data_IF_394173249142
#
_entry.id   IF_394173249142
#
_cell.length_a   1.000
_cell.length_b   1.000
_cell.length_c   1.000
_cell.angle_alpha   90.00
_cell.angle_beta   90.00
_cell.angle_gamma   90.00
#
_symmetry.space_group_name_H-M   'P 1'
#
loop_
_entity.id
_entity.type
_entity.pdbx_description
1 polymer ?
#
# COMPACT_ATOMS: atom_id res chain seq x y z
N UNK A 1 -19.36 15.28 33.19
CA UNK A 1 -20.16 15.70 31.83
C UNK A 1 -21.28 14.43 31.32
N UNK A 2 -22.24 14.62 32.39
CA UNK A 2 -23.15 13.76 31.91
C UNK A 2 -24.49 14.91 31.60
N UNK A 3 -24.86 13.95 30.29
CA UNK A 3 -25.87 14.42 29.37
C UNK A 3 -25.27 15.12 28.30
N UNK A 4 -24.27 15.30 27.87
CA UNK A 4 -23.46 16.54 27.15
C UNK A 4 -23.38 15.47 25.56
N UNK A 5 -23.97 16.67 24.23
CA UNK A 5 -24.20 16.74 23.27
C UNK A 5 -22.89 18.04 22.45
N UNK A 6 -22.76 17.25 21.61
CA UNK A 6 -21.96 18.17 20.82
C UNK A 6 -22.31 18.25 19.33
N UNK A 7 -22.16 19.18 18.49
CA UNK A 7 -22.83 19.20 16.90
C UNK A 7 -21.16 19.96 16.33
N UNK A 8 -21.75 19.27 14.80
CA UNK A 8 -20.58 19.75 13.88
C UNK A 8 -21.02 19.15 12.55
N UNK A 9 -20.08 19.12 11.33
CA UNK A 9 -20.01 18.53 10.20
C UNK A 9 -18.92 17.25 9.83
N UNK A 10 -19.58 16.52 8.88
CA UNK A 10 -18.69 15.55 8.02
C UNK A 10 -17.96 16.73 7.48
N UNK A 11 -16.55 16.69 7.83
CA UNK A 11 -15.06 16.81 6.85
C UNK A 11 -14.89 15.83 5.67
N UNK A 12 -14.89 14.87 6.06
CA UNK A 12 -14.63 13.67 5.19
C UNK A 12 -14.78 12.13 5.69
N UNK A 13 -14.87 11.50 4.28
CA UNK A 13 -15.03 9.98 4.94
C UNK A 13 -13.99 8.87 4.04
N UNK A 14 -13.77 7.86 4.85
CA UNK A 14 -13.20 7.17 4.28
C UNK A 14 -11.33 7.07 4.45
N UNK A 15 -11.15 7.79 5.48
CA UNK A 15 -10.06 8.24 6.41
C UNK A 15 -8.99 7.23 6.94
N UNK A 16 -7.94 6.72 6.00
CA UNK A 16 -6.91 5.86 7.11
C UNK A 16 -6.25 6.60 8.39
N UNK A 17 -6.38 5.88 8.99
CA UNK A 17 -4.98 6.85 10.09
C UNK A 17 -4.18 5.94 10.25
N UNK A 18 -2.38 6.24 11.27
CA UNK A 18 -1.79 5.74 11.17
C UNK A 18 -1.89 4.31 11.88
N UNK A 19 -1.82 2.93 11.45
CA UNK A 19 -1.65 1.58 12.51
C UNK A 19 -2.98 1.74 12.68
N UNK A 20 -3.75 1.81 11.61
CA UNK A 20 -5.38 1.29 11.74
C UNK A 20 -6.06 1.77 10.23
N UNK A 21 -5.25 0.44 9.62
CA UNK A 21 -5.17 0.52 8.16
C UNK A 21 -6.87 -0.53 7.70
N UNK A 22 -7.76 -0.65 8.54
CA UNK A 22 -8.67 -1.67 8.51
C UNK A 22 -10.65 -0.56 8.68
N UNK A 23 -9.82 0.60 8.97
CA UNK A 23 -11.48 0.99 9.43
C UNK A 23 -11.19 2.77 8.37
N UNK A 24 -12.45 3.15 7.59
CA UNK A 24 -12.70 3.80 7.15
C UNK A 24 -13.28 4.79 7.59
N UNK A 25 -12.27 5.89 8.79
CA UNK A 25 -12.99 6.56 9.65
C UNK A 25 -14.11 8.00 8.80
N UNK A 26 -15.15 8.11 9.39
CA UNK A 26 -15.43 9.69 9.43
C UNK A 26 -14.87 10.90 9.90
N UNK A 27 -14.29 11.21 9.28
CA UNK A 27 -13.53 12.40 10.03
C UNK A 27 -15.00 14.00 10.21
N UNK A 28 -15.13 14.24 11.49
CA UNK A 28 -16.00 15.53 11.46
C UNK A 28 -14.92 16.71 12.59
N UNK A 29 -15.58 18.00 12.49
CA UNK A 29 -15.32 18.65 13.62
C UNK A 29 -16.17 19.04 15.11
N UNK A 30 -16.68 17.47 15.12
CA UNK A 30 -17.47 17.41 16.39
C UNK A 30 -16.56 17.63 17.44
N UNK A 31 -16.61 18.15 18.55
CA UNK A 31 -15.74 18.09 19.41
C UNK A 31 -16.10 16.98 20.70
N UNK A 32 -14.97 16.32 20.31
CA UNK A 32 -14.69 15.01 21.22
C UNK A 32 -13.85 15.05 22.30
N UNK A 33 -14.46 15.28 23.43
CA UNK A 33 -13.69 15.36 25.00
C UNK A 33 -13.90 13.63 25.66
N UNK A 34 -12.95 13.73 26.49
CA UNK A 34 -13.25 12.06 27.29
C UNK A 34 -14.50 11.74 27.68
N UNK A 35 -14.79 10.70 27.92
CA UNK A 35 -16.42 10.34 27.66
C UNK A 35 -17.04 10.48 26.86
N UNK A 36 -16.98 11.29 25.95
CA UNK A 36 -17.70 10.85 24.21
C UNK A 36 -17.27 9.72 23.27
N UNK A 37 -16.01 9.08 23.99
CA UNK A 37 -15.83 8.11 23.07
C UNK A 37 -16.09 6.38 23.26
N UNK A 38 -16.90 5.90 22.16
CA UNK A 38 -18.11 5.32 22.41
C UNK A 38 -19.45 5.38 22.00
N UNK A 39 -19.56 6.83 22.50
CA UNK A 39 -20.86 7.39 21.99
C UNK A 39 -21.24 7.41 20.16
N UNK A 40 -22.51 7.41 20.31
CA UNK A 40 -22.90 7.72 19.26
C UNK A 40 -22.71 8.83 18.22
N UNK A 41 -22.30 9.18 16.82
CA UNK A 41 -22.72 10.12 15.40
C UNK A 41 -23.66 9.68 15.39
N UNK A 42 -24.90 10.93 15.42
CA UNK A 42 -26.35 10.77 15.31
C UNK A 42 -26.32 11.52 13.48
N UNK A 43 -27.04 11.69 12.45
CA UNK A 43 -27.25 12.20 11.76
C UNK A 43 -29.21 13.09 12.12
N UNK A 44 -28.95 14.07 11.05
CA UNK A 44 -30.30 14.96 11.44
C UNK A 44 -31.78 14.60 11.58
N UNK A 45 -31.70 12.88 11.11
CA UNK A 45 -32.86 11.60 11.51
C UNK A 45 -33.14 11.31 12.60
N UNK A 46 -31.78 11.55 13.40
CA UNK A 46 -31.75 10.50 15.05
C UNK A 46 -31.10 9.40 14.40
N UNK A 47 -30.44 8.76 13.02
CA UNK A 47 -29.51 7.43 13.06
C UNK A 47 -28.64 7.82 13.14
N UNK A 48 -27.82 6.49 13.91
CA UNK A 48 -26.79 6.28 14.36
C UNK A 48 -25.85 5.88 13.23
N UNK A 49 -24.63 6.92 12.82
CA UNK A 49 -24.09 6.78 11.67
C UNK A 49 -22.55 6.08 11.73
N UNK A 50 -22.36 6.66 13.03
CA UNK A 50 -20.93 5.96 13.42
C UNK A 50 -20.71 5.94 14.95
N UNK A 51 -19.98 5.70 15.46
CA UNK A 51 -19.45 5.34 16.77
C UNK A 51 -18.04 6.43 17.07
N UNK A 52 -18.15 7.19 18.19
CA UNK A 52 -16.88 8.00 18.27
C UNK A 52 -15.77 7.18 18.60
N UNK A 53 -14.92 7.42 18.00
CA UNK A 53 -13.81 6.58 18.53
C UNK A 53 -12.09 7.47 19.12
N UNK A 54 -11.81 8.37 18.10
CA UNK A 54 -10.81 9.43 18.52
C UNK A 54 -10.53 10.80 17.90
N UNK A 55 -9.24 11.63 18.26
CA UNK A 55 -9.20 12.98 18.05
C UNK A 55 -7.98 12.77 17.60
N UNK A 56 -7.77 13.51 16.17
CA UNK A 56 -6.40 13.83 15.83
C UNK A 56 -6.12 15.17 17.13
N UNK A 57 -5.00 14.99 18.00
CA UNK A 57 -4.17 15.84 18.81
C UNK A 57 -2.73 15.57 18.68
N UNK A 58 -2.35 17.14 19.13
CA UNK A 58 -1.07 17.41 19.75
C UNK A 58 -0.77 17.43 21.11
N UNK A 59 -1.57 18.14 21.66
CA UNK A 59 -1.45 18.27 23.19
C UNK A 59 -2.59 17.31 23.96
N UNK A 60 -3.15 16.58 23.72
CA UNK A 60 -4.36 15.55 24.27
C UNK A 60 -5.69 16.15 24.55
N UNK A 61 -6.00 17.49 24.02
CA UNK A 61 -7.56 18.23 23.95
C UNK A 61 -7.79 18.49 22.38
N UNK A 62 -8.89 18.29 22.07
CA UNK A 62 -9.58 18.75 20.94
C UNK A 62 -9.14 19.73 19.81
N UNK A 63 -8.48 19.70 18.67
CA UNK A 63 -8.28 20.61 17.49
C UNK A 63 -9.01 20.50 16.43
N UNK A 64 -10.09 20.53 16.51
CA UNK A 64 -11.29 20.66 15.34
C UNK A 64 -11.38 19.32 14.46
N UNK A 65 -10.66 18.23 14.82
CA UNK A 65 -10.75 17.09 14.16
C UNK A 65 -10.71 16.25 14.77
N UNK A 66 -11.78 15.00 14.49
CA UNK A 66 -12.73 14.04 15.90
C UNK A 66 -12.61 12.98 14.48
N UNK A 67 -12.43 11.20 14.77
CA UNK A 67 -12.99 10.19 14.21
C UNK A 67 -14.00 9.57 14.52
N UNK A 68 -14.91 9.27 14.13
CA UNK A 68 -15.61 8.08 14.01
C UNK A 68 -15.57 7.08 13.45
N UNK A 69 -16.07 5.40 13.76
CA UNK A 69 -16.16 4.68 13.13
C UNK A 69 -17.44 4.29 12.53
N UNK A 70 -17.32 4.57 10.92
CA UNK A 70 -18.89 3.97 10.33
C UNK A 70 -19.55 2.80 10.82
N UNK A 71 -20.58 2.99 10.81
CA UNK A 71 -21.85 2.22 11.82
C UNK A 71 -21.70 1.10 11.30
N UNK A 72 -21.72 0.57 10.17
CA UNK A 72 -21.60 -0.46 9.21
C UNK A 72 -20.40 -1.77 9.11
N UNK A 73 -19.28 -0.67 9.29
CA UNK A 73 -18.09 -0.91 10.29
C UNK A 73 -18.32 -1.87 11.48
N UNK A 74 -18.86 -0.92 12.13
CA UNK A 74 -19.12 -0.80 13.51
C UNK A 74 -20.05 -2.17 13.90
N UNK A 75 -20.80 -2.61 13.32
CA UNK A 75 -21.94 -3.71 13.25
C UNK A 75 -21.40 -4.93 12.56
N UNK A 76 -20.43 -4.52 11.59
CA UNK A 76 -19.90 -6.04 11.35
C UNK A 76 -18.86 -6.76 11.86
N UNK A 77 -18.11 -5.89 12.83
CA UNK A 77 -17.19 -6.29 14.07
C UNK A 77 -18.25 -7.00 14.93
N UNK A 78 -19.55 -6.14 15.68
CA UNK A 78 -19.96 -6.66 16.42
C UNK A 78 -20.54 -8.12 16.41
N UNK A 79 -21.18 -8.09 15.03
CA UNK A 79 -21.91 -9.22 14.49
C UNK A 79 -20.59 -10.75 14.68
N UNK A 80 -19.33 -10.31 14.35
CA UNK A 80 -18.32 -11.18 14.25
C UNK A 80 -17.83 -11.59 15.47
N UNK A 81 -17.80 -10.75 16.82
CA UNK A 81 -17.82 -11.06 18.19
C UNK A 81 -18.94 -11.81 18.59
N UNK A 82 -19.87 -11.61 18.25
CA UNK A 82 -21.58 -12.43 18.91
C UNK A 82 -20.97 -13.69 18.63
N UNK A 83 -20.77 -14.11 17.16
CA UNK A 83 -20.85 -15.38 16.39
C UNK A 83 -19.27 -16.10 16.78
N UNK A 84 -18.26 -15.48 17.14
CA UNK A 84 -16.91 -15.74 17.10
C UNK A 84 -16.11 -15.93 18.12
N UNK A 85 -16.50 -14.71 19.24
CA UNK A 85 -15.63 -14.31 20.00
C UNK A 85 -14.68 -13.31 19.30
N UNK A 86 -14.13 -13.46 18.09
CA UNK A 86 -13.13 -12.84 17.97
C UNK A 86 -13.45 -12.26 16.09
N UNK A 87 -12.62 -11.05 15.90
CA UNK A 87 -12.72 -10.36 14.79
C UNK A 87 -11.92 -11.37 13.64
N UNK A 88 -12.14 -11.44 12.65
CA UNK A 88 -11.39 -12.26 11.54
C UNK A 88 -11.23 -11.63 10.15
N UNK A 89 -9.95 -11.09 9.70
CA UNK A 89 -9.94 -10.45 8.70
C UNK A 89 -9.44 -11.16 7.80
N UNK A 90 -9.67 -11.06 6.69
CA UNK A 90 -9.37 -11.25 5.37
C UNK A 90 -7.89 -10.37 4.34
N UNK A 91 -7.07 -11.86 4.37
CA UNK A 91 -6.00 -10.77 3.73
C UNK A 91 -5.65 -11.27 1.77
N UNK A 92 -5.08 -10.60 1.48
CA UNK A 92 -4.35 -10.82 0.10
C UNK A 92 -2.41 -11.40 0.18
N UNK A 93 -2.18 -10.29 1.29
CA UNK A 93 -0.66 -10.95 1.26
C UNK A 93 0.05 -10.31 0.54
N UNK A 94 0.26 -8.97 0.40
CA UNK A 94 0.79 -8.26 -0.55
C UNK A 94 1.36 -6.99 0.52
N UNK A 95 2.10 -6.19 0.09
CA UNK A 95 2.98 -5.16 0.32
C UNK A 95 2.43 -4.22 -0.99
N UNK A 96 1.39 -2.53 -0.20
CA UNK A 96 1.59 -1.99 -1.49
C UNK A 96 1.68 -0.55 -1.16
N UNK A 97 1.96 0.33 -2.19
CA UNK A 97 1.96 1.81 -1.88
C UNK A 97 0.90 2.87 -2.83
N UNK A 98 0.79 3.90 -2.54
CA UNK A 98 0.26 4.95 -3.45
C UNK A 98 0.79 4.95 -4.52
N UNK A 99 -0.31 5.13 -5.45
CA UNK A 99 0.43 5.45 -7.18
C UNK A 99 0.31 7.19 -7.02
N UNK A 100 1.69 7.43 -7.04
CA UNK A 100 1.39 8.97 -7.79
C UNK A 100 1.33 9.13 -9.05
N UNK A 101 1.46 10.51 -9.76
CA UNK A 101 1.57 10.98 -10.80
C UNK A 101 2.49 10.22 -11.73
N UNK A 102 4.05 10.43 -11.09
CA UNK A 102 5.24 10.19 -11.79
C UNK A 102 5.36 8.48 -12.12
N UNK A 103 4.59 7.31 -10.68
CA UNK A 103 4.44 5.97 -10.79
C UNK A 103 3.47 5.73 -12.28
N UNK A 104 2.19 6.56 -11.94
CA UNK A 104 0.96 6.63 -12.74
C UNK A 104 1.28 6.17 -14.31
N UNK A 105 2.19 7.60 -14.38
CA UNK A 105 2.85 7.61 -15.81
C UNK A 105 3.35 6.69 -16.69
N UNK A 106 4.34 5.69 -15.51
CA UNK A 106 4.93 5.13 -15.95
C UNK A 106 5.02 3.76 -15.67
N UNK A 107 3.48 3.03 -15.53
CA UNK A 107 2.91 2.40 -16.03
C UNK A 107 2.13 2.34 -17.23
N UNK A 108 1.85 3.82 -17.15
CA UNK A 108 0.40 4.23 -18.46
C UNK A 108 -0.97 4.44 -18.40
N UNK A 109 -0.98 4.65 -16.99
CA UNK A 109 -2.26 5.14 -16.30
C UNK A 109 -2.22 6.47 -16.53
N UNK A 110 -4.08 6.61 -16.92
CA UNK A 110 -4.28 8.13 -17.26
C UNK A 110 -4.38 8.37 -16.06
N UNK A 111 -4.58 8.42 -14.75
CA UNK A 111 -4.53 8.91 -13.37
C UNK A 111 -4.23 8.12 -12.62
N UNK A 112 -3.34 9.03 -11.18
CA UNK A 112 -2.73 8.35 -10.29
C UNK A 112 -3.89 7.85 -9.00
N UNK A 113 -4.36 6.53 -9.55
CA UNK A 113 -5.22 6.05 -8.20
C UNK A 113 -5.29 4.25 -8.56
N UNK A 114 -5.48 3.70 -7.24
CA UNK A 114 -5.41 2.22 -7.08
C UNK A 114 -3.88 2.17 -6.02
N UNK A 115 -4.04 1.06 -5.65
CA UNK A 115 -2.95 0.12 -4.88
C UNK A 115 -2.03 -0.34 -5.78
N UNK A 116 -0.98 0.08 -6.11
CA UNK A 116 0.34 -0.38 -6.03
C UNK A 116 0.90 -1.51 -5.53
N UNK A 117 1.26 -2.78 -6.25
CA UNK A 117 1.85 -4.29 -4.94
C UNK A 117 3.16 -3.73 -5.20
N UNK A 118 3.67 -3.91 -4.08
CA UNK A 118 5.38 -3.82 -4.15
C UNK A 118 5.89 -4.82 -4.21
N UNK A 119 5.01 -5.70 -3.18
CA UNK A 119 5.66 -7.30 -2.81
C UNK A 119 4.18 -8.28 -2.89
N UNK A 120 4.56 -9.48 -3.02
CA UNK A 120 3.74 -10.43 -3.00
C UNK A 120 4.10 -11.32 -2.08
N UNK A 121 3.18 -11.64 -1.20
CA UNK A 121 3.87 -12.57 0.22
C UNK A 121 3.84 -14.55 -0.41
N UNK A 122 5.25 -15.16 -0.48
CA UNK A 122 5.43 -16.24 -1.11
C UNK A 122 4.39 -17.15 -0.71
N UNK A 123 3.64 -18.21 -1.45
CA UNK A 123 2.93 -19.01 -1.50
C UNK A 123 1.25 -18.60 -0.30
N UNK A 124 0.65 -17.22 -0.81
CA UNK A 124 -0.11 -16.16 0.52
C UNK A 124 -1.10 -16.27 -1.30
N UNK A 125 -2.19 -15.93 -0.46
CA UNK A 125 -3.99 -15.93 -1.63
C UNK A 125 -3.21 -15.06 -2.90
N UNK A 126 -2.69 -13.91 -2.84
CA UNK A 126 -2.02 -13.59 -4.20
C UNK A 126 -1.00 -14.24 -4.64
N UNK A 127 -0.10 -14.41 -4.17
CA UNK A 127 0.54 -15.57 -5.01
C UNK A 127 -0.03 -16.46 -5.98
N UNK A 128 -0.99 -17.09 -5.19
CA UNK A 128 -1.62 -18.43 -5.88
C UNK A 128 -2.23 -18.02 -6.63
N UNK A 129 -3.48 -16.23 -6.34
CA UNK A 129 -3.66 -15.94 -7.65
C UNK A 129 -2.64 -15.20 -8.89
N UNK A 130 -1.74 -15.26 -8.71
CA UNK A 130 -0.47 -14.64 -9.81
C UNK A 130 -0.52 -13.56 -9.74
N UNK A 131 -0.66 -12.86 -9.10
CA UNK A 131 -0.39 -11.00 -8.62
C UNK A 131 0.97 -10.80 -8.26
N UNK A 132 1.45 -10.03 -9.03
CA UNK A 132 2.86 -10.14 -9.57
C UNK A 132 3.09 -8.51 -8.94
N UNK A 133 4.49 -8.24 -8.10
CA UNK A 133 5.06 -6.52 -7.91
C UNK A 133 4.89 -6.30 -9.29
N UNK A 134 4.40 -4.79 -9.17
CA UNK A 134 3.93 -4.16 -10.47
C UNK A 134 2.49 -4.07 -11.03
N UNK A 135 1.69 -4.84 -10.38
CA UNK A 135 0.09 -5.04 -10.60
C UNK A 135 -0.14 -3.37 -9.48
N UNK A 136 -1.32 -2.81 -10.35
CA UNK A 136 -1.89 -1.97 -9.87
C UNK A 136 -3.48 -2.38 -9.22
N UNK A 137 -3.91 -2.55 -8.06
CA UNK A 137 -5.67 -2.91 -8.01
C UNK A 137 -5.95 -1.62 -7.58
N UNK A 138 -7.04 -1.63 -8.85
CA UNK A 138 -8.17 -0.48 -9.17
C UNK A 138 -9.51 -0.83 -8.67
N UNK A 139 -9.91 -2.11 -8.88
CA UNK A 139 -11.40 -2.77 -8.10
C UNK A 139 -11.37 -3.66 -7.16
N UNK A 140 -12.13 -3.69 -6.01
CA UNK A 140 -12.35 -4.96 -5.24
C UNK A 140 -13.88 -5.40 -5.70
N UNK A 141 -14.55 -7.02 -5.78
CA UNK A 141 -15.60 -6.77 -6.40
C UNK A 141 -16.61 -5.37 -7.23
N UNK A 142 -15.65 -4.82 -8.32
CA UNK A 142 -16.36 -3.89 -8.88
C UNK A 142 -16.38 -2.88 -7.97
N UNK A 143 -16.05 -2.22 -6.70
CA UNK A 143 -15.83 -1.04 -6.06
C UNK A 143 -14.45 -0.41 -6.13
N UNK A 144 -14.54 0.87 -6.77
CA UNK A 144 -13.48 1.55 -7.50
C UNK A 144 -12.15 1.48 -5.83
N UNK A 145 -11.07 1.51 -6.24
CA UNK A 145 -9.67 1.59 -5.31
C UNK A 145 -9.24 3.02 -5.64
N UNK A 146 -9.21 4.05 -4.90
CA UNK A 146 -8.80 5.74 -5.43
C UNK A 146 -7.63 5.39 -5.06
N UNK A 147 -7.38 5.36 -3.40
CA UNK A 147 -6.17 5.35 -2.85
C UNK A 147 -5.62 4.25 -2.32
N UNK A 148 -4.23 3.67 -2.43
CA UNK A 148 -3.90 2.55 -1.94
C UNK A 148 -4.39 1.73 -0.68
N UNK A 149 -4.63 3.07 0.46
CA UNK A 149 -5.27 2.92 1.62
C UNK A 149 -7.29 2.33 1.68
N UNK A 150 -8.02 2.64 0.71
CA UNK A 150 -9.08 1.44 0.23
C UNK A 150 -8.46 0.15 0.58
N UNK A 151 -7.59 -0.26 -0.26
CA UNK A 151 -8.03 -1.82 -0.45
C UNK A 151 -7.76 -2.68 1.29
N UNK A 152 -6.98 -2.20 2.23
CA UNK A 152 -6.96 -2.90 3.40
C UNK A 152 -8.45 -3.03 4.04
N UNK A 153 -8.82 -2.17 3.50
CA UNK A 153 -10.17 -1.80 4.22
C UNK A 153 -11.69 -2.50 3.47
N UNK A 154 -11.65 -2.35 2.06
CA UNK A 154 -12.67 -2.93 1.35
C UNK A 154 -12.01 -5.21 1.70
N UNK A 155 -10.94 -5.22 1.16
CA UNK A 155 -10.49 -6.64 1.94
C UNK A 155 -10.69 -6.97 3.68
N UNK A 156 -10.39 -6.70 4.32
CA UNK A 156 -10.36 -6.24 5.71
C UNK A 156 -11.69 -6.59 6.42
N UNK A 157 -12.92 -5.98 5.61
CA UNK A 157 -14.37 -6.09 5.98
C UNK A 157 -14.60 -7.58 5.76
N UNK A 158 -14.09 -8.25 4.62
CA UNK A 158 -14.42 -9.98 4.41
C UNK A 158 -13.69 -11.08 5.05
N UNK A 159 -14.29 -12.02 5.48
CA UNK A 159 -14.03 -13.18 6.16
C UNK A 159 -12.80 -13.90 5.65
N UNK A 160 -11.69 -14.41 6.27
CA UNK A 160 -11.15 -15.47 5.60
C UNK A 160 -12.07 -16.21 4.37
N UNK A 161 -11.42 -16.86 3.62
CA UNK A 161 -11.96 -17.78 2.82
C UNK A 161 -12.97 -17.35 1.63
N UNK A 162 -12.94 -15.99 1.51
CA UNK A 162 -14.01 -15.14 0.51
C UNK A 162 -13.11 -15.02 -0.84
N UNK A 163 -13.79 -15.49 -2.00
CA UNK A 163 -13.68 -15.55 -3.23
C UNK A 163 -14.36 -13.86 -3.62
N UNK A 164 -13.08 -13.10 -4.04
CA UNK A 164 -12.94 -11.64 -4.58
C UNK A 164 -12.79 -11.89 -5.82
N UNK A 165 -12.93 -10.99 -7.03
CA UNK A 165 -12.19 -10.18 -7.92
C UNK A 165 -11.39 -8.95 -7.57
N UNK A 166 -10.77 -8.80 -8.31
CA UNK A 166 -9.67 -8.05 -8.32
C UNK A 166 -9.61 -7.40 -9.54
N UNK A 167 -9.78 -6.08 -9.77
CA UNK A 167 -9.52 -5.58 -11.21
C UNK A 167 -8.54 -4.81 -10.81
N UNK A 168 -7.26 -5.34 -11.81
CA UNK A 168 -6.00 -4.99 -11.88
C UNK A 168 -5.09 -4.21 -13.29
N UNK A 169 -4.48 -3.59 -13.01
CA UNK A 169 -3.86 -2.89 -14.17
C UNK A 169 -2.64 -3.32 -14.32
N UNK A 170 -2.29 -4.15 -15.60
CA UNK A 170 -0.80 -4.84 -15.23
C UNK A 170 -0.47 -5.06 -17.37
N UNK A 171 0.36 -4.30 -17.59
CA UNK A 171 1.26 -4.29 -18.74
C UNK A 171 0.30 -3.25 -19.74
N UNK A 172 -0.44 -2.35 -19.64
CA UNK A 172 -0.97 -1.34 -20.26
C UNK A 172 -2.61 -1.80 -20.48
N UNK A 173 -3.02 -2.83 -19.40
CA UNK A 173 -4.22 -3.16 -19.46
C UNK A 173 -5.23 -3.49 -18.65
N UNK A 174 -6.33 -3.68 -18.61
CA UNK A 174 -7.03 -3.94 -17.44
C UNK A 174 -7.21 -5.50 -17.37
N UNK A 175 -7.18 -6.29 -16.38
CA UNK A 175 -7.24 -7.81 -16.52
C UNK A 175 -7.96 -7.64 -15.09
N UNK A 176 -9.21 -8.86 -14.32
CA UNK A 176 -9.68 -9.32 -13.92
C UNK A 176 -8.88 -10.97 -13.02
N UNK A 177 -8.85 -10.73 -11.88
CA UNK A 177 -7.95 -11.58 -10.73
C UNK A 177 -8.61 -11.86 -9.51
N UNK A 178 -8.98 -13.40 -9.55
CA UNK A 178 -9.78 -14.17 -8.45
C UNK A 178 -8.93 -14.79 -7.65
N UNK A 179 -9.35 -13.81 -6.05
CA UNK A 179 -8.26 -14.33 -4.80
C UNK A 179 -9.23 -14.81 -3.76
N UNK A 180 -8.90 -15.67 -3.57
CA UNK A 180 -9.69 -15.87 -2.18
C UNK A 180 -8.59 -15.89 -1.17
N UNK A 181 -9.45 -15.00 0.08
CA UNK A 181 -8.47 -14.30 1.01
C UNK A 181 -8.10 -15.44 2.22
N UNK A 182 -7.17 -15.43 2.80
CA UNK A 182 -6.25 -15.55 3.44
C UNK A 182 -6.84 -15.75 5.37
N UNK A 183 -6.26 -15.78 6.08
CA UNK A 183 -6.89 -15.00 7.54
C UNK A 183 -5.69 -14.54 7.78
N UNK A 184 -5.99 -13.20 8.66
CA UNK A 184 -4.64 -12.15 8.97
C UNK A 184 -3.61 -12.98 9.87
N UNK A 185 -4.05 -14.11 10.72
CA UNK A 185 -3.42 -14.97 12.02
C UNK A 185 -2.72 -15.98 11.18
N UNK A 186 -2.27 -16.22 9.81
CA UNK A 186 -1.59 -17.16 9.00
C UNK A 186 -0.59 -16.76 8.21
N UNK A 187 -0.09 -15.51 9.06
CA UNK A 187 0.86 -14.91 8.28
C UNK A 187 1.92 -13.65 9.17
N UNK A 188 1.77 -13.99 10.51
CA UNK A 188 3.18 -13.43 11.06
C UNK A 188 3.81 -14.48 11.35
N UNK A 189 4.39 -15.50 10.54
CA UNK A 189 5.81 -15.82 10.46
C UNK A 189 6.37 -14.51 10.09
N UNK A 190 6.70 -13.58 11.37
CA UNK A 190 7.78 -13.29 11.04
C UNK A 190 8.92 -13.67 9.37
N UNK A 191 9.05 -12.08 8.45
CA UNK A 191 10.19 -12.73 8.00
C UNK A 191 11.32 -12.86 9.00
N UNK A 192 11.49 -14.05 9.68
CA UNK A 192 12.19 -14.57 10.52
C UNK A 192 13.44 -14.42 9.54
N UNK A 193 14.30 -13.45 9.73
CA UNK A 193 15.83 -13.23 10.03
C UNK A 193 16.85 -14.39 9.05
N UNK A 194 16.58 -14.65 8.01
CA UNK A 194 17.56 -14.89 7.24
C UNK A 194 18.03 -14.26 7.18
N UNK A 195 19.34 -14.11 8.07
CA UNK A 195 20.88 -13.49 7.89
C UNK A 195 21.44 -14.72 6.81
N UNK A 196 21.03 -14.88 5.76
CA UNK A 196 22.19 -15.14 4.71
C UNK A 196 23.47 -14.60 4.34
N UNK A 197 24.07 -15.13 5.30
CA UNK A 197 25.56 -14.47 5.33
C UNK A 197 25.71 -15.40 4.33
N UNK A 198 25.74 -15.14 3.35
CA UNK A 198 26.37 -15.46 1.90
C UNK A 198 27.36 -13.87 0.97
N UNK A 199 28.56 -14.18 1.36
CA UNK A 199 30.16 -12.92 1.70
C UNK A 199 30.44 -13.79 0.20
N UNK A 200 29.23 -13.59 -0.97
CA UNK A 200 30.19 -13.84 -2.17
C UNK A 200 30.45 -12.45 -2.83
N UNK A 201 31.52 -11.81 -1.90
CA UNK A 201 32.35 -11.08 -3.15
C UNK A 201 32.24 -11.70 -4.63
N UNK A 202 31.87 -10.93 -5.07
CA UNK A 202 31.84 -11.19 -6.75
C UNK A 202 32.16 -10.04 -6.85
N UNK A 203 33.38 -9.47 -7.28
CA UNK A 203 34.35 -8.65 -7.76
C UNK A 203 33.87 -8.31 -8.80
N UNK A 204 32.62 -7.84 -9.38
CA UNK A 204 31.87 -7.29 -10.83
C UNK A 204 32.48 -5.51 -10.72
N UNK A 205 33.32 -4.98 -11.60
CA UNK A 205 33.51 -4.39 -12.16
C UNK A 205 31.96 -3.03 -12.20
N UNK A 206 31.71 -1.97 -11.29
CA UNK A 206 30.47 -1.18 -11.53
C UNK A 206 30.40 -0.84 -12.95
N UNK A 207 29.69 -0.66 -13.46
CA UNK A 207 29.11 0.42 -14.69
C UNK A 207 28.12 1.85 -14.05
N UNK A 208 28.20 2.47 -15.16
CA UNK A 208 27.85 3.73 -15.08
C UNK A 208 26.75 3.99 -15.81
N UNK A 209 25.54 3.81 -15.62
CA UNK A 209 24.40 4.39 -16.83
C UNK A 209 23.98 5.60 -16.85
N UNK A 210 24.62 6.56 -17.60
CA UNK A 210 24.39 7.67 -17.86
C UNK A 210 23.06 8.45 -17.88
N UNK A 211 22.01 7.66 -18.85
CA UNK A 211 20.63 8.13 -18.70
C UNK A 211 19.33 8.34 -17.45
N UNK A 212 20.68 7.26 -16.16
CA UNK A 212 19.47 7.27 -15.28
C UNK A 212 20.45 8.21 -14.18
N UNK A 213 21.92 8.93 -14.11
CA UNK A 213 22.65 9.14 -13.05
C UNK A 213 23.29 7.99 -12.06
N UNK A 214 23.29 6.81 -12.27
CA UNK A 214 23.39 5.54 -11.68
C UNK A 214 25.08 4.83 -12.03
N UNK A 215 25.93 4.98 -10.64
CA UNK A 215 26.65 4.07 -11.13
C UNK A 215 25.82 2.66 -10.02
N UNK A 216 26.10 1.40 -10.57
CA UNK A 216 25.36 0.30 -10.45
C UNK A 216 26.61 -1.00 -10.39
N UNK A 217 26.41 -2.02 -10.04
CA UNK A 217 27.07 -3.31 -9.59
C UNK A 217 26.81 -3.97 -9.36
N UNK A 218 26.17 -5.54 -10.22
CA UNK A 218 26.23 -6.75 -10.05
C UNK A 218 25.84 -7.33 -8.37
N UNK A 219 24.85 -7.52 -7.86
CA UNK A 219 24.76 -8.17 -6.79
C UNK A 219 23.39 -9.23 -6.60
N UNK A 220 23.77 -10.11 -6.29
CA UNK A 220 22.83 -11.40 -5.87
C UNK A 220 22.07 -10.97 -7.63
N UNK A 221 20.17 -11.27 -7.10
CA UNK A 221 19.31 -11.23 -8.05
C UNK A 221 18.92 -9.56 -8.14
N UNK A 222 20.02 -8.66 -8.12
CA UNK A 222 19.71 -7.27 -8.65
C UNK A 222 20.74 -6.54 -8.85
N UNK A 223 20.65 -5.14 -9.06
CA UNK A 223 21.76 -4.33 -8.84
C UNK A 223 22.37 -3.22 -7.58
N UNK A 224 23.33 -3.38 -6.79
CA UNK A 224 23.94 -2.36 -6.15
C UNK A 224 23.88 -1.12 -6.58
N UNK A 225 23.26 0.19 -5.82
CA UNK A 225 23.67 1.47 -6.15
C UNK A 225 25.13 1.93 -5.72
N UNK A 226 25.94 1.94 -6.26
CA UNK A 226 27.24 2.77 -5.19
C UNK A 226 26.86 4.33 -5.30
N UNK A 227 26.53 4.97 -6.30
CA UNK A 227 26.37 6.10 -6.85
C UNK A 227 25.12 6.84 -7.08
N UNK A 228 25.11 7.90 -6.86
CA UNK A 228 23.54 8.15 -7.12
C UNK A 228 23.93 9.70 -7.97
N UNK A 229 23.39 10.43 -8.75
CA UNK A 229 23.22 11.93 -9.70
C UNK A 229 21.87 12.40 -10.64
N UNK A 230 21.72 13.51 -10.54
CA UNK A 230 21.02 14.22 -11.01
C UNK A 230 19.47 13.83 -10.62
N UNK A 231 18.57 12.69 -12.07
CA UNK A 231 17.46 12.69 -11.65
C UNK A 231 17.55 11.00 -10.71
N UNK A 232 18.18 10.65 -10.84
CA UNK A 232 17.72 9.56 -9.42
C UNK A 232 18.18 10.10 -8.45
N UNK A 233 18.95 11.17 -8.01
CA UNK A 233 18.84 11.15 -6.68
C UNK A 233 17.51 12.55 -6.42
N UNK A 234 17.06 13.03 -7.52
CA UNK A 234 15.19 13.28 -7.17
C UNK A 234 14.32 12.63 -7.31
N UNK A 235 14.39 11.46 -7.69
CA UNK A 235 13.84 10.36 -8.00
C UNK A 235 13.68 9.55 -6.39
N UNK A 236 14.68 9.97 -5.46
CA UNK A 236 14.45 9.26 -3.99
C UNK A 236 15.54 8.13 -3.91
N UNK A 237 16.51 7.87 -5.08
CA UNK A 237 17.51 6.79 -4.97
C UNK A 237 18.68 6.91 -4.30
N UNK A 238 18.90 5.93 -3.06
CA UNK A 238 20.15 6.27 -2.18
C UNK A 238 20.78 4.88 -2.93
N UNK A 239 22.73 5.29 -2.47
CA UNK A 239 23.50 4.23 -2.02
C UNK A 239 23.05 3.31 -1.19
N UNK A 240 23.26 2.11 -1.56
CA UNK A 240 23.30 0.88 -1.15
C UNK A 240 21.68 0.21 -1.29
N UNK A 241 20.81 1.18 -2.42
CA UNK A 241 19.69 0.28 -2.84
C UNK A 241 19.94 -0.67 -3.57
N UNK A 242 19.27 -1.57 -3.97
CA UNK A 242 19.56 -2.99 -4.48
C UNK A 242 17.84 -2.59 -5.39
N UNK A 243 18.71 -2.42 -6.81
CA UNK A 243 17.59 -2.21 -8.32
C UNK A 243 17.29 -3.34 -8.72
N UNK A 244 15.80 -4.29 -8.52
CA UNK A 244 15.53 -5.39 -8.78
C UNK A 244 14.66 -5.59 -10.47
N UNK A 245 14.16 -4.97 -10.33
CA UNK A 245 13.02 -4.56 -11.64
C UNK A 245 13.23 -3.02 -12.58
N UNK A 246 13.25 -2.71 -13.74
CA UNK A 246 13.20 -1.76 -14.49
C UNK A 246 11.44 -1.86 -15.20
N UNK A 247 10.45 -1.22 -14.36
CA UNK A 247 9.09 -1.57 -14.90
C UNK A 247 8.90 -3.03 -14.54
N UNK A 248 8.32 -3.94 -15.24
CA UNK A 248 8.08 -5.16 -14.68
C UNK A 248 9.37 -6.45 -15.54
N UNK A 249 10.67 -5.63 -16.01
CA UNK A 249 11.26 -6.55 -16.12
C UNK A 249 12.71 -6.36 -14.85
N UNK A 250 12.50 -7.26 -14.63
CA UNK A 250 13.88 -7.99 -13.69
C UNK A 250 15.15 -7.93 -14.47
N UNK A 251 16.07 -7.47 -12.90
CA UNK A 251 17.59 -6.78 -14.10
C UNK A 251 18.24 -7.39 -12.99
N UNK A 252 19.16 -7.92 -13.27
CA UNK A 252 20.50 -8.79 -12.40
C UNK A 252 21.92 -8.35 -12.67
N UNK A 253 22.51 -7.70 -14.01
CA UNK A 253 23.31 -7.00 -14.96
C UNK A 253 23.26 -5.88 -15.62
N UNK A 254 24.40 -5.57 -16.25
CA UNK A 254 24.39 -4.06 -16.94
C UNK A 254 23.60 -5.01 -18.72
N UNK A 255 23.82 -5.61 -18.95
CA UNK A 255 22.89 -5.92 -20.26
C UNK A 255 21.35 -5.90 -19.94
N UNK A 256 20.93 -6.58 -19.01
CA UNK A 256 19.46 -6.73 -18.39
C UNK A 256 18.71 -5.34 -18.10
N UNK A 257 19.79 -4.69 -17.60
CA UNK A 257 19.10 -3.07 -17.21
C UNK A 257 19.13 -1.99 -18.73
N UNK A 258 20.10 -2.10 -19.33
CA UNK A 258 20.48 -1.59 -20.41
C UNK A 258 19.22 -1.87 -21.43
N UNK A 259 19.11 -3.38 -21.84
CA UNK A 259 17.87 -3.60 -22.66
C UNK A 259 16.21 -3.27 -21.70
N UNK A 260 16.17 -3.21 -20.31
CA UNK A 260 14.78 -3.10 -20.14
C UNK A 260 14.90 -1.40 -20.16
N UNK A 261 15.94 -0.41 -20.23
CA UNK A 261 15.91 0.89 -20.10
C UNK A 261 15.41 1.36 -21.57
N UNK A 262 16.14 0.71 -22.53
CA UNK A 262 16.16 0.81 -24.27
C UNK A 262 14.40 1.08 -24.87
N UNK A 263 13.22 -0.21 -23.46
CA UNK A 263 12.25 -0.41 -24.49
C UNK A 263 11.58 0.37 -23.49
N UNK A 264 11.70 1.68 -22.80
CA UNK A 264 11.07 1.98 -21.87
C UNK A 264 10.73 3.48 -22.12
N UNK A 265 9.81 4.01 -21.81
CA UNK A 265 8.98 5.62 -22.57
C UNK A 265 10.69 6.33 -21.41
N UNK A 266 10.15 7.65 -21.53
CA UNK A 266 10.60 8.74 -20.69
C UNK A 266 10.90 8.63 -19.33
N UNK A 267 9.83 8.14 -18.34
CA UNK A 267 9.53 7.68 -17.33
C UNK A 267 9.65 6.40 -17.11
N UNK A 268 9.96 5.79 -15.87
CA UNK A 268 10.56 4.46 -15.55
C UNK A 268 10.24 4.17 -14.46
N UNK A 269 9.67 3.12 -14.07
CA UNK A 269 9.17 2.15 -12.67
C UNK A 269 10.64 1.78 -11.82
N UNK A 270 11.38 1.49 -10.88
CA UNK A 270 12.25 1.58 -10.93
C UNK A 270 12.01 0.64 -9.00
N UNK A 271 11.65 -0.70 -9.04
CA UNK A 271 11.43 -1.74 -8.05
C UNK A 271 12.96 -2.06 -7.40
N UNK A 272 12.80 -1.23 -5.71
CA UNK A 272 14.02 -1.15 -5.28
C UNK A 272 13.62 -2.12 -4.33
N UNK A 273 14.98 -2.36 -3.56
CA UNK A 273 15.08 -2.99 -2.19
C UNK A 273 15.86 -1.97 -1.47
N UNK A 274 15.40 -1.54 0.06
CA UNK A 274 16.09 -0.69 0.69
C UNK A 274 15.86 -1.52 2.04
N UNK A 275 17.14 -1.71 3.10
CA UNK A 275 16.83 -2.72 3.77
C UNK A 275 15.81 -4.08 3.72
N UNK A 276 14.78 -4.08 4.47
CA UNK A 276 14.17 -5.15 4.63
C UNK A 276 12.68 -4.55 3.07
N UNK A 277 12.70 -3.60 3.23
CA UNK A 277 11.55 -3.12 2.19
C UNK A 277 11.56 -3.01 0.89
N UNK A 278 10.83 -3.07 0.09
CA UNK A 278 10.68 -2.95 -1.45
C UNK A 278 9.74 -2.43 -2.05
N UNK A 279 10.29 -1.05 -3.34
CA UNK A 279 9.31 0.09 -2.97
C UNK A 279 9.41 0.77 -4.82
N UNK A 280 8.67 1.14 -4.90
CA UNK A 280 8.72 1.24 -6.80
C UNK A 280 9.25 3.40 -6.25
N UNK A 281 10.11 3.67 -7.71
CA UNK A 281 10.14 5.18 -7.56
C UNK A 281 10.15 5.33 -9.01
N UNK A 282 9.42 6.26 -9.54
CA UNK A 282 9.58 6.73 -10.90
C UNK A 282 10.76 7.70 -11.05
N UNK A 283 11.59 7.33 -11.90
CA UNK A 283 12.70 7.74 -12.55
C UNK A 283 13.13 8.39 -14.15
N UNK A 284 13.06 9.54 -14.37
CA UNK A 284 12.49 10.14 -15.63
C UNK A 284 14.25 10.25 -16.44
N UNK A 285 14.09 9.80 -17.43
CA UNK A 285 15.28 9.03 -18.10
C UNK A 285 15.30 10.38 -18.69
N UNK A 286 17.22 11.24 -18.77
CA UNK A 286 17.33 11.93 -19.72
C UNK A 286 17.99 11.48 -21.20
N UNK A 287 17.16 11.90 -22.19
CA UNK A 287 17.75 10.92 -23.33
C UNK A 287 18.15 12.36 -24.35
#
# INVERSE_FOLDING_TARGET
>A
FDNSVTAGIVSAKGRSLPNENYTPFIQTDVAINPGNSGGPLFNLRGQVVGVNSQIYSQSGGFMGISFAIPIDVAMNVADQLRRNGKVERGRIGVVIQEVNYDLAKSFGLQAANGALISQVTPGGPADKAGLQPGDIVQSVNGENVKASSDLPVLVGMMPPGTQLTLGIWRNGKREEVQVTLGSSNTGSTDAGNQSGSGTNADNGSGFTSEPTGLQLRSQGQGLLVLQVEGAAQQAGLRRGDIILMVNRTTVSDENSFNQALNHADRTVALLIQRGNSKLFLALELHR
#
